data_IF_670095028831
#
_entry.id   IF_670095028831
#
_cell.length_a   1.000
_cell.length_b   1.000
_cell.length_c   1.000
_cell.angle_alpha   90.00
_cell.angle_beta   90.00
_cell.angle_gamma   90.00
#
_symmetry.space_group_name_H-M   'P 1'
#
loop_
_entity.id
_entity.type
_entity.pdbx_description
1 polymer ?
#
# COMPACT_ATOMS: atom_id res chain seq x y z
N UNK A 1 16.51 -24.67 36.17
CA UNK A 1 15.98 -23.59 35.64
C UNK A 1 16.90 -22.83 34.38
N UNK A 2 17.16 -23.19 33.17
CA UNK A 2 17.63 -23.07 32.24
C UNK A 2 17.97 -20.97 31.98
N UNK A 3 18.99 -21.32 31.27
CA UNK A 3 19.05 -19.48 31.08
C UNK A 3 18.58 -19.42 29.34
N UNK A 4 18.14 -20.41 28.82
CA UNK A 4 17.61 -20.70 27.61
C UNK A 4 16.07 -20.12 27.36
N UNK A 5 15.41 -19.97 29.13
CA UNK A 5 14.08 -19.62 28.79
C UNK A 5 13.73 -17.70 27.98
N UNK A 6 14.93 -17.49 28.60
CA UNK A 6 14.67 -15.95 28.10
C UNK A 6 14.81 -15.44 26.56
N UNK A 7 15.59 -16.63 25.82
CA UNK A 7 16.33 -16.43 24.26
C UNK A 7 14.87 -16.72 23.79
N UNK A 8 14.16 -17.53 24.39
CA UNK A 8 12.66 -18.51 23.64
C UNK A 8 11.66 -16.99 23.94
N UNK A 9 11.53 -16.42 24.61
CA UNK A 9 10.88 -15.31 24.75
C UNK A 9 10.97 -13.67 24.23
N UNK A 10 12.16 -13.50 23.62
CA UNK A 10 12.83 -12.58 22.94
C UNK A 10 12.43 -13.05 21.33
N UNK A 11 12.33 -13.95 21.21
CA UNK A 11 11.50 -14.63 19.74
C UNK A 11 10.48 -13.64 19.05
N UNK A 12 9.85 -13.12 20.20
CA UNK A 12 8.10 -12.74 19.89
C UNK A 12 8.46 -10.68 19.26
N UNK A 13 9.25 -10.25 19.05
CA UNK A 13 9.12 -9.19 18.31
C UNK A 13 9.04 -9.52 16.75
N UNK A 14 8.08 -9.81 16.10
CA UNK A 14 7.68 -9.71 14.94
C UNK A 14 8.10 -8.57 14.60
N UNK A 15 8.80 -9.00 13.08
CA UNK A 15 8.90 -7.44 12.45
C UNK A 15 8.15 -7.03 11.56
N UNK A 16 7.84 -6.13 11.06
CA UNK A 16 6.90 -5.56 10.76
C UNK A 16 7.00 -5.91 8.98
N UNK A 17 7.02 -6.62 8.05
CA UNK A 17 6.78 -6.95 6.98
C UNK A 17 5.80 -6.98 6.08
N UNK A 18 6.16 -5.97 5.17
CA UNK A 18 5.56 -5.21 3.82
C UNK A 18 4.55 -6.50 3.02
N UNK A 19 2.76 -6.16 3.00
CA UNK A 19 2.41 -7.32 2.15
C UNK A 19 2.19 -7.25 0.57
N UNK A 20 2.48 -8.56 0.45
CA UNK A 20 2.26 -8.80 -1.14
C UNK A 20 1.25 -9.89 -1.28
N UNK A 21 0.20 -9.29 -2.45
CA UNK A 21 -1.14 -9.59 -2.80
C UNK A 21 -1.36 -9.99 -4.74
N UNK A 22 -2.04 -11.26 -4.67
CA UNK A 22 -2.31 -11.61 -5.94
C UNK A 22 -2.87 -9.89 -7.07
N UNK A 23 -2.36 -9.96 -7.82
CA UNK A 23 -2.71 -8.67 -8.69
C UNK A 23 -4.49 -8.78 -8.75
N UNK A 24 -4.92 -9.34 -8.96
CA UNK A 24 -6.47 -9.58 -8.77
C UNK A 24 -7.37 -8.98 -8.17
N UNK A 25 -6.29 -8.82 -6.76
CA UNK A 25 -7.11 -8.12 -5.24
C UNK A 25 -6.71 -6.90 -5.33
N UNK A 26 -5.72 -6.38 -5.68
CA UNK A 26 -5.86 -4.88 -6.28
C UNK A 26 -6.60 -3.91 -6.45
N UNK A 27 -6.90 -3.47 -5.93
CA UNK A 27 -8.50 -2.37 -6.40
C UNK A 27 -8.32 -1.79 -7.57
N UNK A 28 -9.45 -0.97 -8.38
CA UNK A 28 -9.38 -0.15 -9.47
C UNK A 28 -8.73 -1.14 -11.36
N UNK A 29 -8.69 -2.64 -11.16
CA UNK A 29 -8.22 -3.00 -11.82
C UNK A 29 -9.59 -3.61 -12.51
N UNK A 30 -10.28 -3.64 -13.50
CA UNK A 30 -11.30 -3.78 -14.55
C UNK A 30 -10.78 -5.55 -14.51
N UNK A 31 -11.65 -6.45 -14.94
CA UNK A 31 -11.32 -7.85 -15.62
C UNK A 31 -10.40 -8.29 -16.81
N UNK A 32 -10.55 -7.19 -17.51
CA UNK A 32 -9.72 -6.90 -18.73
C UNK A 32 -8.33 -6.85 -18.70
N UNK A 33 -8.05 -5.61 -17.48
CA UNK A 33 -6.46 -4.77 -16.66
C UNK A 33 -5.73 -6.06 -16.06
N UNK A 34 -6.73 -6.84 -15.18
CA UNK A 34 -6.10 -8.41 -14.64
C UNK A 34 -5.65 -9.46 -15.38
N UNK A 35 -6.72 -9.68 -16.54
CA UNK A 35 -6.15 -10.80 -17.06
C UNK A 35 -5.19 -10.22 -18.25
N UNK A 36 -4.69 -8.97 -18.81
CA UNK A 36 -3.44 -8.32 -19.09
C UNK A 36 -2.57 -8.13 -18.72
N UNK A 37 -2.56 -7.82 -17.12
CA UNK A 37 -1.60 -8.12 -16.55
C UNK A 37 -0.75 -9.23 -16.07
N UNK A 38 -1.85 -10.31 -15.84
CA UNK A 38 -1.42 -11.44 -15.81
C UNK A 38 -0.30 -12.14 -16.60
N UNK A 39 -1.12 -11.87 -18.32
CA UNK A 39 -0.94 -11.74 -19.63
C UNK A 39 0.87 -11.09 -19.81
N UNK A 40 1.25 -10.24 -19.16
CA UNK A 40 2.34 -9.60 -18.88
C UNK A 40 3.23 -10.32 -18.28
N UNK A 41 2.73 -11.42 -17.10
CA UNK A 41 3.98 -12.04 -16.00
C UNK A 41 3.52 -11.46 -14.64
N UNK A 42 2.61 -10.02 -14.65
CA UNK A 42 2.30 -9.47 -13.30
C UNK A 42 1.56 -10.25 -12.33
N UNK A 43 1.95 -11.38 -11.52
CA UNK A 43 0.85 -11.56 -10.57
C UNK A 43 0.73 -11.65 -9.56
N UNK A 44 1.49 -10.56 -9.19
CA UNK A 44 1.47 -9.72 -7.31
C UNK A 44 1.59 -8.46 -7.64
N UNK A 45 1.28 -7.69 -6.50
CA UNK A 45 1.64 -6.43 -6.34
C UNK A 45 3.00 -5.92 -6.08
N UNK A 46 3.70 -6.70 -5.44
CA UNK A 46 5.23 -6.49 -5.56
C UNK A 46 6.09 -6.85 -7.07
N UNK A 47 5.06 -7.94 -7.93
CA UNK A 47 5.71 -7.79 -9.05
C UNK A 47 5.59 -6.71 -9.83
N UNK A 48 4.94 -6.07 -9.91
CA UNK A 48 3.65 -4.79 -10.43
C UNK A 48 4.98 -3.62 -9.90
N UNK A 49 4.66 -3.49 -9.02
CA UNK A 49 5.56 -2.78 -8.32
C UNK A 49 7.40 -2.08 -8.27
N UNK A 50 7.98 -3.47 -8.42
CA UNK A 50 9.43 -3.32 -8.71
C UNK A 50 9.78 -3.19 -10.37
N UNK A 51 8.87 -3.58 -11.36
CA UNK A 51 8.83 -2.77 -12.68
C UNK A 51 8.30 -1.97 -12.97
N UNK A 52 7.69 -1.16 -11.87
CA UNK A 52 6.99 -0.04 -12.29
C UNK A 52 7.76 1.01 -11.14
N UNK A 53 8.80 1.14 -11.06
CA UNK A 53 9.11 1.97 -9.91
C UNK A 53 9.90 3.32 -10.46
N UNK A 54 10.38 3.33 -11.64
CA UNK A 54 10.47 4.88 -12.24
C UNK A 54 9.57 4.64 -13.75
N UNK A 55 9.76 5.93 -14.20
CA UNK A 55 8.38 6.77 -14.78
C UNK A 55 8.84 5.54 -16.06
N UNK A 56 10.11 5.59 -16.70
CA UNK A 56 10.17 4.79 -17.69
C UNK A 56 9.76 3.58 -17.94
N UNK A 57 9.79 2.76 -16.85
CA UNK A 57 9.28 1.19 -16.48
C UNK A 57 7.75 1.28 -16.56
N UNK A 58 7.28 2.88 -15.97
CA UNK A 58 5.41 2.49 -16.05
C UNK A 58 5.26 2.68 -17.41
N UNK A 59 6.07 3.93 -18.12
CA UNK A 59 5.78 3.90 -20.08
C UNK A 59 5.68 2.56 -20.91
N UNK A 60 6.28 1.59 -20.25
CA UNK A 60 6.95 0.61 -21.44
C UNK A 60 5.86 -0.70 -20.53
N UNK A 61 5.05 -0.33 -19.29
CA UNK A 61 3.54 -1.02 -18.88
C UNK A 61 2.53 -0.45 -19.72
N UNK A 62 2.44 0.81 -19.87
CA UNK A 62 1.39 1.49 -20.21
C UNK A 62 1.78 1.36 -21.87
N UNK A 63 2.62 1.75 -22.27
CA UNK A 63 2.69 0.95 -24.00
C UNK A 63 2.65 -0.46 -23.86
N UNK A 64 2.90 -1.39 -23.57
CA UNK A 64 2.72 -2.54 -23.61
C UNK A 64 0.88 -3.18 -23.42
N UNK A 65 0.86 -2.27 -22.71
CA UNK A 65 -1.25 -2.41 -22.40
C UNK A 65 -2.23 -1.78 -23.45
N UNK A 66 -1.40 -1.05 -23.78
CA UNK A 66 -1.67 -0.03 -25.01
C UNK A 66 -2.66 1.32 -24.13
N UNK A 67 -2.12 1.46 -22.75
CA UNK A 67 -2.91 2.57 -21.94
C UNK A 67 -2.20 3.69 -22.15
N UNK A 68 -3.18 4.88 -21.39
CA UNK A 68 -2.52 6.18 -20.53
C UNK A 68 -1.75 5.68 -19.50
N UNK A 69 -0.72 6.35 -19.30
CA UNK A 69 0.19 5.85 -18.30
C UNK A 69 -0.73 6.34 -17.04
N UNK A 70 -1.43 6.90 -16.96
CA UNK A 70 -2.30 7.69 -15.42
C UNK A 70 -2.89 6.27 -15.03
N UNK A 71 -3.09 5.47 -15.63
CA UNK A 71 -3.76 3.84 -15.09
C UNK A 71 -2.70 3.15 -14.73
N UNK A 72 -1.47 3.21 -15.23
CA UNK A 72 -0.17 2.52 -14.84
C UNK A 72 0.83 2.86 -13.29
N UNK A 73 0.37 4.23 -13.18
CA UNK A 73 0.63 5.15 -12.40
C UNK A 73 -0.11 5.17 -11.13
N UNK A 74 -1.66 4.95 -11.80
CA UNK A 74 -2.51 4.56 -10.29
C UNK A 74 -2.37 3.21 -9.67
N UNK A 75 -1.91 2.30 -10.32
CA UNK A 75 -2.15 0.96 -10.38
C UNK A 75 -0.39 0.35 -8.96
N UNK A 76 0.52 1.14 -9.68
CA UNK A 76 1.73 1.06 -8.88
C UNK A 76 1.52 2.01 -7.85
N UNK A 77 1.13 3.08 -7.44
CA UNK A 77 0.70 3.89 -6.29
C UNK A 77 -0.17 2.66 -5.20
N UNK A 78 -1.02 2.19 -5.59
CA UNK A 78 -2.23 0.88 -5.39
C UNK A 78 -1.39 0.45 -4.39
N UNK A 79 -0.61 -0.51 -5.54
CA UNK A 79 0.61 -1.13 -4.92
C UNK A 79 1.64 -1.09 -4.19
N UNK A 80 1.90 -0.04 -4.14
CA UNK A 80 2.85 0.67 -3.22
C UNK A 80 2.04 1.24 -1.27
N UNK A 81 1.28 1.50 -1.87
CA UNK A 81 0.32 1.19 -0.22
C UNK A 81 0.03 0.40 -0.08
N UNK A 82 -0.96 -0.52 -0.68
CA UNK A 82 -1.32 -2.10 -0.24
C UNK A 82 -0.20 -2.61 0.53
N UNK A 83 1.19 -2.82 0.11
CA UNK A 83 2.54 -3.16 1.23
C UNK A 83 2.20 -2.80 2.66
N UNK A 84 1.51 -1.49 3.06
CA UNK A 84 1.55 -1.62 4.69
C UNK A 84 0.20 -2.80 4.82
N UNK A 85 0.54 -3.25 5.84
CA UNK A 85 -0.59 -4.75 6.09
C UNK A 85 -2.08 -3.76 7.04
N UNK A 86 -1.89 -3.13 7.56
CA UNK A 86 -2.92 -2.13 7.93
C UNK A 86 -4.13 -1.94 6.93
N UNK A 87 -3.32 -1.57 6.05
CA UNK A 87 -3.66 -0.97 5.01
C UNK A 87 -4.77 -1.85 3.79
N UNK A 88 -3.18 -2.96 3.23
CA UNK A 88 -3.70 -3.95 2.26
C UNK A 88 -4.14 -3.32 1.15
N UNK A 89 -5.29 -4.38 0.47
CA UNK A 89 -5.91 -4.08 -0.91
C UNK A 89 -7.00 -3.53 -0.58
N UNK A 90 -7.38 -3.54 1.21
CA UNK A 90 -8.83 -3.35 1.25
C UNK A 90 -9.17 -1.42 1.58
N UNK A 91 -7.91 -0.56 2.32
CA UNK A 91 -7.37 0.64 2.18
C UNK A 91 -6.86 1.33 1.13
N UNK A 92 -6.06 0.98 0.43
CA UNK A 92 -5.46 1.04 -0.22
C UNK A 92 -5.87 2.36 -0.96
N UNK A 93 -6.82 2.06 -2.27
CA UNK A 93 -7.76 2.60 -2.66
C UNK A 93 -8.41 3.98 -1.98
N UNK A 94 -8.74 3.95 -1.04
CA UNK A 94 -9.18 4.57 0.28
C UNK A 94 -7.94 5.86 0.41
N UNK A 95 -6.84 4.92 0.70
CA UNK A 95 -5.55 6.15 1.17
C UNK A 95 -5.30 6.91 0.09
N UNK A 96 -5.09 6.14 -1.35
CA UNK A 96 -5.27 7.13 -2.75
C UNK A 96 -6.06 8.07 -2.28
N UNK A 97 -7.17 8.39 -2.64
CA UNK A 97 -8.28 9.09 -2.98
C UNK A 97 -8.11 9.99 -2.02
N UNK A 98 -7.40 10.06 -0.90
CA UNK A 98 -7.17 10.76 0.27
C UNK A 98 -6.18 11.53 0.35
N UNK A 99 -5.45 11.48 -0.93
CA UNK A 99 -4.37 12.15 -1.31
C UNK A 99 -3.27 11.85 -0.84
N UNK A 100 -3.16 10.83 -0.33
CA UNK A 100 -1.23 10.12 -0.19
C UNK A 100 -1.34 8.44 -1.21
N UNK A 101 -0.48 8.83 -1.88
CA UNK A 101 0.26 8.10 -2.88
C UNK A 101 1.25 7.16 -2.84
N UNK A 102 1.88 7.21 -1.98
CA UNK A 102 2.80 6.20 -0.69
C UNK A 102 3.14 6.35 0.96
N UNK A 103 3.87 4.81 1.15
CA UNK A 103 4.09 4.54 2.57
C UNK A 103 5.13 5.99 3.27
N UNK A 104 6.07 6.55 1.95
CA UNK A 104 6.34 7.23 2.72
C UNK A 104 5.88 8.68 3.01
N UNK A 105 4.63 9.12 2.12
CA UNK A 105 3.79 10.37 2.41
C UNK A 105 2.85 10.04 3.40
N UNK A 106 2.27 9.00 3.73
CA UNK A 106 1.16 8.07 4.96
C UNK A 106 2.09 8.37 6.38
N UNK A 107 3.60 7.97 6.18
CA UNK A 107 4.25 7.58 7.40
C UNK A 107 4.18 9.51 7.64
N UNK A 108 4.16 10.93 6.87
CA UNK A 108 4.08 11.58 7.33
C UNK A 108 2.89 12.72 7.83
N UNK A 109 1.85 11.79 7.30
CA UNK A 109 0.61 12.69 7.30
C UNK A 109 -0.06 12.89 9.14
N UNK A 110 -0.62 13.78 9.22
CA UNK A 110 -1.56 13.86 10.34
C UNK A 110 -2.67 12.91 10.53
N UNK A 111 -2.94 12.04 11.58
CA UNK A 111 -3.78 11.75 11.89
C UNK A 111 -4.92 12.05 11.56
N UNK A 112 -5.23 13.04 12.31
CA UNK A 112 -6.64 13.98 12.45
C UNK A 112 -7.18 14.53 10.93
N UNK A 113 -5.94 14.79 10.30
CA UNK A 113 -6.37 15.21 8.80
C UNK A 113 -6.50 14.24 8.01
N UNK A 114 -6.01 13.12 8.03
CA UNK A 114 -6.33 11.89 7.04
C UNK A 114 -7.60 11.22 7.60
N UNK A 115 -8.08 11.07 8.80
CA UNK A 115 -9.48 10.84 9.17
C UNK A 115 -10.33 11.71 8.65
N UNK A 116 -10.26 12.60 8.68
CA UNK A 116 -11.02 13.75 8.07
C UNK A 116 -11.09 13.50 6.47
N UNK A 117 -10.61 13.21 6.27
CA UNK A 117 -10.65 12.96 3.96
C UNK A 117 -11.61 12.11 3.93
N UNK A 118 -10.62 10.87 4.99
CA UNK A 118 -11.20 9.39 4.53
C UNK A 118 -12.78 9.44 4.85
N UNK A 119 -13.45 10.10 6.45
CA UNK A 119 -14.84 10.40 6.48
C UNK A 119 -15.48 11.27 5.41
N UNK A 120 -14.89 12.36 4.87
CA UNK A 120 -15.13 13.28 4.20
C UNK A 120 -15.69 12.18 2.36
N UNK A 121 -14.69 11.35 1.77
CA UNK A 121 -14.67 10.69 1.10
C UNK A 121 -16.39 9.74 1.21
N UNK A 122 -16.11 8.63 2.53
CA UNK A 122 -16.93 7.66 3.05
C UNK A 122 -18.35 8.40 2.76
N UNK A 123 -18.23 9.54 3.32
CA UNK A 123 -20.11 10.19 3.22
C UNK A 123 -20.36 10.57 1.73
N UNK A 124 -19.51 11.24 1.59
CA UNK A 124 -19.70 10.97 0.04
C UNK A 124 -19.78 10.04 -0.79
N UNK A 125 -19.51 9.11 -0.67
CA UNK A 125 -19.18 7.81 -1.72
C UNK A 125 -20.79 6.92 -1.09
N UNK A 126 -21.35 7.07 0.14
CA UNK A 126 -22.01 5.76 0.72
C UNK A 126 -23.23 6.66 1.28
N UNK A 127 -23.13 7.93 2.08
CA UNK A 127 -24.14 8.86 2.54
C UNK A 127 -24.39 8.60 3.99
N UNK A 128 -23.61 8.13 4.27
CA UNK A 128 -23.42 7.86 5.56
C UNK A 128 -22.69 7.40 6.66
N UNK A 129 -22.22 7.47 7.88
CA UNK A 129 -20.76 7.61 8.86
C UNK A 129 -20.15 5.72 8.85
N UNK A 130 -21.58 5.13 9.44
CA UNK A 130 -20.64 3.85 9.89
C UNK A 130 -20.33 2.75 8.61
N UNK A 131 -19.26 2.20 9.54
CA UNK A 131 -17.97 1.72 8.39
C UNK A 131 -16.95 2.42 8.05
N UNK A 132 -16.84 3.72 8.06
CA UNK A 132 -15.85 4.28 8.21
C UNK A 132 -14.60 4.17 8.88
N UNK A 133 -13.41 3.87 8.29
CA UNK A 133 -12.24 3.62 9.05
C UNK A 133 -11.91 4.18 10.53
N UNK A 134 -11.60 4.26 11.69
CA UNK A 134 -11.87 5.11 12.63
C UNK A 134 -10.34 5.80 12.50
N UNK A 135 -10.32 6.37 13.59
CA UNK A 135 -9.02 7.29 13.69
C UNK A 135 -8.14 6.27 14.21
N UNK A 136 -8.52 5.02 14.98
CA UNK A 136 -7.49 4.01 15.45
C UNK A 136 -7.00 3.26 14.21
N UNK A 137 -7.73 3.01 13.13
CA UNK A 137 -7.56 2.46 12.26
C UNK A 137 -6.58 3.04 10.78
N UNK A 138 -6.95 4.86 11.35
CA UNK A 138 -5.55 5.59 10.44
C UNK A 138 -4.68 5.72 11.27
N UNK A 139 -4.32 5.41 12.35
CA UNK A 139 -2.83 5.77 13.43
C UNK A 139 -2.30 4.38 12.81
N UNK A 140 -3.15 3.04 13.36
CA UNK A 140 -2.00 2.37 12.76
C UNK A 140 -1.64 2.01 11.24
N UNK A 141 -2.59 2.56 10.33
CA UNK A 141 -2.06 2.60 8.67
C UNK A 141 -0.57 3.52 9.07
N UNK A 142 -0.41 5.16 9.66
CA UNK A 142 0.23 5.78 10.08
C UNK A 142 1.59 5.33 10.66
N UNK A 143 1.37 4.68 11.69
CA UNK A 143 2.25 3.70 12.51
C UNK A 143 3.45 2.44 11.59
N UNK A 144 2.53 1.79 10.65
CA UNK A 144 3.21 0.85 10.15
C UNK A 144 3.86 0.97 8.92
N UNK A 145 3.47 2.27 8.38
CA UNK A 145 4.29 3.32 7.65
C UNK A 145 5.31 4.01 7.77
N UNK A 146 5.12 4.46 9.21
CA UNK A 146 6.80 4.79 9.52
C UNK A 146 8.08 3.55 9.47
N UNK A 147 7.21 2.35 10.21
CA UNK A 147 7.94 1.35 10.26
C UNK A 147 8.75 1.14 9.28
N UNK A 148 7.91 0.62 8.31
CA UNK A 148 8.41 -0.30 6.58
C UNK A 148 9.29 1.44 6.15
N UNK A 149 9.03 2.50 6.49
CA UNK A 149 9.59 3.74 5.80
C UNK A 149 11.01 3.99 6.52
N UNK A 150 11.33 3.59 8.03
CA UNK A 150 12.63 3.82 8.82
C UNK A 150 13.35 3.06 8.08
N UNK A 151 13.05 1.26 8.47
CA UNK A 151 13.67 0.38 7.72
C UNK A 151 14.33 0.29 6.29
N UNK A 152 13.91 1.17 5.77
CA UNK A 152 14.69 1.46 4.08
C UNK A 152 15.25 2.06 4.04
N UNK A 153 15.87 3.16 5.48
CA UNK A 153 17.05 3.90 5.37
C UNK A 153 18.17 3.77 6.24
N UNK A 154 18.51 2.74 6.43
CA UNK A 154 19.73 1.90 7.30
C UNK A 154 20.86 1.65 6.54
N UNK A 155 20.53 1.14 5.03
CA UNK A 155 21.61 1.17 3.80
C UNK A 155 22.41 2.23 2.98
N UNK A 156 22.11 3.76 3.08
CA UNK A 156 22.53 4.74 3.00
C UNK A 156 23.06 5.55 3.88
N UNK A 157 24.38 5.20 4.45
CA UNK A 157 25.31 6.01 5.49
C UNK A 157 26.56 6.36 4.82
N UNK A 158 26.88 7.14 3.82
CA UNK A 158 28.18 7.57 3.63
C UNK A 158 29.25 6.71 4.60
#
# INVERSE_FOLDING_TARGET
>A
MGLDDWQQKLSGISRLEPSNWPIEQLPGLSDEYKTALLGLGFKTTFHLLQNGRTAEQRQAIATRLQLHIQHVNKWVALANLARVPAVGCKYCGTVLHAGVASPQQLAQTDVARLHQQVLNLHVAEFQRKEGCPTVADVSAWINEAKTLTTSSQSSQRP
#
